data_IF_807880738881
#
_entry.id   IF_807880738881
#
_cell.length_a   1.000
_cell.length_b   1.000
_cell.length_c   1.000
_cell.angle_alpha   90.00
_cell.angle_beta   90.00
_cell.angle_gamma   90.00
#
_symmetry.space_group_name_H-M   'P 1'
#
loop_
_entity.id
_entity.type
_entity.pdbx_description
1 polymer ?
#
# COMPACT_ATOMS: atom_id res chain seq x y z
N UNK A 1 15.88 -3.73 6.14
CA UNK A 1 14.70 -3.34 5.69
C UNK A 1 13.97 -1.83 5.97
N UNK A 2 14.58 -1.10 6.86
CA UNK A 2 14.32 0.06 7.27
C UNK A 2 13.09 0.14 7.90
N UNK A 3 12.10 -0.97 8.49
CA UNK A 3 11.22 -1.03 9.74
C UNK A 3 11.65 -1.52 10.83
N UNK A 4 10.48 -0.75 11.22
CA UNK A 4 10.49 -0.65 13.19
C UNK A 4 9.01 -1.39 13.70
N UNK A 5 8.20 -2.04 12.86
CA UNK A 5 7.15 -2.79 13.02
C UNK A 5 6.25 -2.92 11.75
N UNK A 6 5.41 -4.02 11.64
CA UNK A 6 5.05 -4.33 11.00
C UNK A 6 3.53 -4.00 10.38
N UNK A 7 3.43 -2.82 10.93
CA UNK A 7 2.01 -1.61 10.19
C UNK A 7 2.13 -1.21 9.00
N UNK A 8 1.04 -0.63 8.30
CA UNK A 8 1.56 -0.05 6.86
C UNK A 8 2.82 1.42 6.96
N UNK A 9 2.88 2.11 8.08
CA UNK A 9 3.62 3.25 8.25
C UNK A 9 4.44 3.04 8.58
N UNK A 10 4.78 1.93 9.15
CA UNK A 10 6.49 1.49 10.46
C UNK A 10 7.14 1.05 9.52
N UNK A 11 7.67 1.59 8.48
CA UNK A 11 8.66 1.93 7.63
C UNK A 11 9.34 3.23 6.40
N UNK A 12 9.99 2.97 6.11
CA UNK A 12 11.34 4.10 5.82
C UNK A 12 10.06 4.66 4.34
N UNK A 13 10.38 3.45 3.47
CA UNK A 13 9.43 3.04 2.15
C UNK A 13 8.22 3.43 2.24
N UNK A 14 7.39 3.32 3.17
CA UNK A 14 5.83 3.97 3.41
C UNK A 14 6.00 5.32 3.36
N UNK A 15 6.46 5.58 4.69
CA UNK A 15 6.83 7.13 4.99
C UNK A 15 6.92 8.22 3.59
N UNK A 16 8.47 8.23 2.69
CA UNK A 16 8.60 8.31 1.53
C UNK A 16 7.69 8.46 0.79
N UNK A 17 6.58 7.31 0.27
CA UNK A 17 5.58 7.18 -0.46
C UNK A 17 4.40 8.18 -0.01
N UNK A 18 3.93 8.07 1.18
CA UNK A 18 3.07 9.12 2.07
C UNK A 18 3.58 10.71 1.23
N UNK A 19 4.17 10.84 1.97
CA UNK A 19 5.31 12.17 1.78
C UNK A 19 4.78 12.36 -0.10
N UNK A 20 5.24 11.66 -0.93
CA UNK A 20 4.90 11.54 -2.33
C UNK A 20 3.30 11.84 -2.75
N UNK A 21 2.23 11.85 -2.27
CA UNK A 21 1.26 11.01 -2.09
C UNK A 21 0.56 12.99 -1.72
N UNK A 22 1.09 13.38 -0.82
CA UNK A 22 0.73 14.50 -0.16
C UNK A 22 1.40 15.78 -1.33
N UNK A 23 2.59 15.45 -1.79
CA UNK A 23 2.80 16.52 -2.70
C UNK A 23 2.35 16.30 -4.02
N UNK A 24 1.98 14.79 -4.45
CA UNK A 24 1.67 15.16 -6.05
C UNK A 24 0.03 14.78 -6.02
N UNK A 25 -0.28 14.08 -4.96
CA UNK A 25 -1.82 13.75 -5.11
C UNK A 25 -2.15 12.07 -5.75
N UNK A 26 -3.20 12.34 -6.93
CA UNK A 26 -3.46 11.28 -7.43
C UNK A 26 -2.68 11.11 -8.26
N UNK A 27 -1.56 11.99 -8.22
CA UNK A 27 -0.43 11.25 -9.92
C UNK A 27 0.67 10.15 -9.03
N UNK A 28 0.98 10.35 -7.63
CA UNK A 28 1.38 9.48 -7.48
C UNK A 28 1.06 7.92 -7.54
N UNK A 29 -0.40 7.72 -7.04
CA UNK A 29 -1.05 6.77 -7.15
C UNK A 29 -1.38 6.33 -8.15
N UNK A 30 -1.24 7.05 -9.22
CA UNK A 30 -1.45 6.49 -10.86
C UNK A 30 -0.11 5.68 -10.91
N UNK A 31 1.23 6.74 -10.67
CA UNK A 31 2.22 6.07 -10.76
C UNK A 31 3.19 4.85 -9.94
N UNK A 32 2.32 4.66 -8.85
CA UNK A 32 2.62 3.26 -7.74
C UNK A 32 2.05 2.46 -8.61
N UNK A 33 0.45 2.59 -9.59
CA UNK A 33 -0.02 1.50 -10.14
C UNK A 33 0.48 1.05 -11.39
N UNK A 34 0.89 2.10 -12.40
CA UNK A 34 1.39 1.32 -13.12
C UNK A 34 2.80 0.88 -13.15
N UNK A 35 3.53 1.39 -11.95
CA UNK A 35 5.40 0.40 -11.57
C UNK A 35 4.82 -0.51 -11.16
N UNK A 36 3.91 -1.11 -10.66
CA UNK A 36 3.16 -2.52 -10.55
C UNK A 36 3.12 -2.85 -11.34
N UNK A 37 2.46 -2.32 -12.41
CA UNK A 37 2.30 -3.39 -13.57
C UNK A 37 2.93 -3.77 -13.99
N UNK A 38 4.08 -2.77 -14.97
CA UNK A 38 5.50 -2.89 -14.77
C UNK A 38 6.01 -3.98 -14.05
N UNK A 39 6.26 -3.67 -13.33
CA UNK A 39 7.43 -5.23 -12.19
C UNK A 39 6.31 -5.97 -12.22
N UNK A 40 5.36 -6.41 -12.44
CA UNK A 40 4.56 -7.82 -12.30
C UNK A 40 4.74 -8.28 -13.89
N UNK A 41 4.75 -7.72 -15.01
CA UNK A 41 5.57 -8.05 -16.54
C UNK A 41 6.82 -8.35 -16.49
N UNK A 42 7.68 -7.89 -15.38
CA UNK A 42 8.98 -8.30 -15.40
C UNK A 42 9.37 -9.42 -14.31
N UNK A 43 8.08 -9.75 -13.49
CA UNK A 43 7.96 -10.56 -12.20
C UNK A 43 8.33 -10.71 -11.67
N UNK A 44 8.50 -9.11 -10.85
CA UNK A 44 9.13 -8.95 -9.62
C UNK A 44 8.77 -7.58 -9.04
N UNK A 45 8.42 -7.53 -8.00
CA UNK A 45 7.82 -6.13 -7.23
C UNK A 45 8.51 -6.27 -5.98
N UNK A 46 9.67 -4.93 -6.50
CA UNK A 46 10.66 -4.36 -5.03
C UNK A 46 10.05 -3.42 -3.83
N UNK A 47 10.78 -3.73 -2.52
CA UNK A 47 10.17 -3.13 -1.58
C UNK A 47 9.11 -1.84 -1.87
N UNK A 48 9.93 -0.82 -2.32
CA UNK A 48 9.29 0.48 -2.77
C UNK A 48 8.29 0.23 -3.12
N UNK A 49 7.99 -0.16 -4.85
CA UNK A 49 6.58 -0.87 -5.12
C UNK A 49 6.05 -0.84 -4.33
N UNK A 50 5.66 -2.23 -3.34
CA UNK A 50 4.81 -2.92 -2.51
C UNK A 50 4.70 -1.90 -1.41
N UNK A 51 5.30 -1.21 -0.65
CA UNK A 51 5.08 -0.17 0.33
C UNK A 51 4.30 1.19 -0.05
N UNK A 52 4.46 1.51 -1.31
CA UNK A 52 3.48 1.88 -2.06
C UNK A 52 2.19 1.42 -2.05
N UNK A 53 2.04 0.39 -2.25
CA UNK A 53 0.59 -0.19 -2.51
C UNK A 53 -0.17 -0.66 -1.59
N UNK A 54 0.66 -0.83 -0.29
CA UNK A 54 0.36 -0.76 1.24
C UNK A 54 -0.58 0.34 1.47
N UNK A 55 0.43 1.64 1.71
CA UNK A 55 0.21 3.14 2.24
C UNK A 55 -1.59 3.23 0.94
N UNK A 56 -1.22 3.00 -0.27
CA UNK A 56 -2.48 3.29 -1.50
C UNK A 56 -3.71 2.70 -0.86
N UNK A 57 -3.58 1.61 -0.81
CA UNK A 57 -4.99 0.18 0.01
C UNK A 57 -5.18 1.42 1.55
N UNK A 58 -4.17 1.69 2.39
CA UNK A 58 -5.00 2.09 4.04
C UNK A 58 -5.26 3.90 2.98
N UNK A 59 -5.14 4.29 2.63
CA UNK A 59 -5.83 6.00 2.15
C UNK A 59 -6.54 5.16 1.18
N UNK A 60 -7.69 4.62 0.39
CA UNK A 60 -8.40 4.10 -0.31
C UNK A 60 -9.62 3.78 0.57
N UNK A 61 -9.04 2.79 1.41
CA UNK A 61 -9.87 2.38 2.42
C UNK A 61 -10.14 3.24 3.69
N UNK A 62 -9.71 4.20 3.78
CA UNK A 62 -9.88 5.21 4.68
C UNK A 62 -10.81 6.01 3.69
N UNK A 63 -10.74 6.25 2.67
CA UNK A 63 -11.37 7.01 1.93
C UNK A 63 -13.08 7.00 2.03
N UNK A 64 -12.97 5.35 1.86
CA UNK A 64 -14.27 4.87 1.72
C UNK A 64 -14.98 4.52 3.05
N UNK A 65 -14.61 5.06 3.87
CA UNK A 65 -15.35 4.74 5.17
C UNK A 65 -14.85 3.41 6.36
N UNK A 66 -13.71 3.49 5.87
CA UNK A 66 -12.88 2.12 6.33
C UNK A 66 -11.22 2.59 6.89
N UNK A 67 -11.28 3.52 7.63
CA UNK A 67 -9.55 3.48 8.02
C UNK A 67 -9.17 2.80 9.15
N UNK A 68 -7.84 2.84 9.51
CA UNK A 68 -6.94 1.92 9.90
C UNK A 68 -6.72 3.05 11.34
N UNK A 69 -7.70 2.95 12.59
CA UNK A 69 -7.58 3.80 13.60
C UNK A 69 -6.29 4.56 13.94
N UNK A 70 -5.40 3.22 14.24
CA UNK A 70 -4.28 3.52 14.41
C UNK A 70 -3.23 4.91 13.30
N UNK A 71 -3.55 4.90 12.06
CA UNK A 71 -2.94 5.83 11.11
C UNK A 71 -4.03 6.54 10.93
N UNK A 72 -4.95 7.35 11.45
CA UNK A 72 -5.78 8.50 11.33
C UNK A 72 -5.26 9.38 11.23
N UNK A 73 -4.66 10.11 11.88
CA UNK A 73 -3.69 11.44 11.68
C UNK A 73 -2.97 11.55 10.38
N UNK A 74 -2.44 10.57 10.05
CA UNK A 74 -1.42 10.77 9.03
C UNK A 74 -1.81 10.37 8.02
N UNK A 75 -3.27 9.25 7.42
CA UNK A 75 -3.58 9.04 6.50
C UNK A 75 -4.85 10.55 6.51
N UNK A 76 -5.49 10.89 7.13
CA UNK A 76 -6.55 11.68 7.32
C UNK A 76 -5.60 13.18 7.35
N UNK A 77 -4.61 13.59 7.26
CA UNK A 77 -4.00 14.87 6.54
C UNK A 77 -3.65 14.53 5.48
N UNK A 78 -2.86 13.05 4.86
CA UNK A 78 -3.11 13.38 3.10
C UNK A 78 -4.09 13.82 2.61
N UNK A 79 -5.02 12.34 2.66
CA UNK A 79 -6.60 12.40 2.23
C UNK A 79 -7.25 14.12 2.34
N UNK A 80 -6.90 14.85 3.17
CA UNK A 80 -7.64 16.21 3.44
C UNK A 80 -7.42 17.06 2.02
N UNK A 81 -6.17 16.95 1.31
CA UNK A 81 -6.28 17.58 -0.05
C UNK A 81 -6.45 17.05 -1.61
N UNK A 82 -6.51 15.33 -1.53
CA UNK A 82 -6.43 14.54 -2.20
C UNK A 82 -7.45 13.97 -2.50
N UNK A 83 -8.39 13.88 -1.53
CA UNK A 83 -9.31 12.51 -1.55
C UNK A 83 -10.21 12.42 -2.84
N UNK A 84 -10.69 13.69 -3.33
CA UNK A 84 -11.72 13.63 -4.65
C UNK A 84 -10.91 13.40 -5.46
N UNK A 85 -9.28 13.77 -6.04
CA UNK A 85 -8.70 13.35 -7.50
C UNK A 85 -8.30 11.72 -7.17
N UNK A 86 -8.44 11.68 -6.00
CA UNK A 86 -7.74 9.99 -5.87
C UNK A 86 -8.93 9.14 -6.08
N UNK A 87 -10.27 9.42 -5.56
CA UNK A 87 -11.29 8.70 -5.99
C UNK A 87 -11.80 8.71 -7.23
N UNK A 88 -11.00 10.18 -8.22
CA UNK A 88 -12.06 10.11 -9.46
C UNK A 88 -11.43 8.71 -10.73
N UNK A 89 -10.35 8.73 -9.82
CA UNK A 89 -9.42 7.23 -10.76
C UNK A 89 -10.01 6.30 -10.89
N UNK A 90 -10.04 6.05 -12.51
CA UNK A 90 -10.88 4.57 -13.10
C UNK A 90 -9.98 3.09 -12.54
N UNK A 91 -11.19 2.67 -11.75
CA UNK A 91 -11.01 0.80 -11.44
C UNK A 91 -10.01 1.41 -10.48
N UNK A 92 -10.00 2.20 -9.13
CA UNK A 92 -8.87 2.25 -8.39
C UNK A 92 -9.35 1.00 -7.20
N UNK A 93 -9.99 0.80 -7.25
CA UNK A 93 -10.63 -0.33 -5.97
C UNK A 93 -10.38 -1.92 -6.52
N UNK A 94 -10.67 -1.96 -7.68
CA UNK A 94 -10.01 -2.96 -8.79
C UNK A 94 -8.14 -3.48 -8.51
N UNK A 95 -7.75 -2.28 -9.18
CA UNK A 95 -6.73 -2.54 -9.35
C UNK A 95 -5.47 -2.46 -8.29
N UNK A 96 -5.95 -1.57 -7.21
CA UNK A 96 -5.31 -1.64 -5.88
C UNK A 96 -5.02 -2.53 -4.84
N UNK A 97 -6.83 -3.29 -5.55
CA UNK A 97 -6.55 -4.71 -4.57
C UNK A 97 -5.61 -5.89 -5.47
N UNK A 98 -5.61 -6.12 -6.79
CA UNK A 98 -4.85 -6.84 -7.42
C UNK A 98 -3.48 -6.90 -7.05
N UNK A 99 -3.22 -5.09 -6.97
CA UNK A 99 -1.74 -5.07 -6.55
C UNK A 99 -1.63 -5.62 -5.09
N UNK A 100 -2.59 -5.08 -4.07
CA UNK A 100 -2.12 -5.42 -2.77
C UNK A 100 -1.83 -7.21 -3.18
N UNK A 101 -3.07 -8.23 -3.41
CA UNK A 101 -2.66 -9.55 -3.66
C UNK A 101 -1.46 -10.16 -4.36
N UNK A 102 -0.76 -8.95 -5.37
CA UNK A 102 0.30 -9.22 -5.56
C UNK A 102 1.57 -9.08 -4.59
N UNK A 103 1.77 -7.90 -4.20
CA UNK A 103 2.27 -7.73 -2.64
C UNK A 103 2.20 -9.60 -2.11
N UNK A 104 1.17 -10.02 -1.24
CA UNK A 104 0.91 -10.99 -0.19
C UNK A 104 0.76 -12.32 -1.41
N UNK A 105 1.68 -12.58 -2.49
CA UNK A 105 1.72 -13.40 -3.65
C UNK A 105 2.45 -14.69 -2.71
N UNK A 106 3.83 -14.70 -3.25
CA UNK A 106 5.32 -15.21 -2.58
C UNK A 106 6.33 -14.68 -2.72
N UNK A 107 7.37 -14.96 -2.32
CA UNK A 107 8.84 -14.41 -2.02
C UNK A 107 8.97 -14.48 -3.85
N UNK A 108 9.10 -14.91 -4.31
CA UNK A 108 9.99 -14.90 -5.95
C UNK A 108 9.20 -13.53 -6.43
N UNK A 109 8.11 -13.47 -6.50
CA UNK A 109 7.11 -12.45 -6.94
C UNK A 109 7.24 -10.82 -6.22
N UNK A 110 7.38 -10.73 -4.69
CA UNK A 110 7.25 -9.85 -3.37
C UNK A 110 8.75 -9.54 -3.03
N UNK A 111 9.23 -8.56 -3.48
CA UNK A 111 10.31 -8.76 -2.49
C UNK A 111 9.87 -8.20 -0.67
N UNK A 112 9.10 -7.54 -0.39
CA UNK A 112 8.47 -7.49 0.81
C UNK A 112 8.53 -8.70 1.49
N UNK A 113 7.55 -9.26 1.02
CA UNK A 113 7.26 -11.13 1.50
C UNK A 113 8.33 -11.69 2.29
N UNK A 114 9.26 -11.53 0.94
CA UNK A 114 10.92 -12.40 1.25
C UNK A 114 11.81 -12.08 2.09
N UNK A 115 11.40 -10.25 2.64
CA UNK A 115 12.15 -9.78 3.82
C UNK A 115 11.35 -10.23 5.20
N UNK A 116 10.02 -9.88 4.97
CA UNK A 116 9.65 -10.47 6.02
C UNK A 116 9.63 -12.01 6.32
N UNK A 117 9.56 -12.78 5.45
CA UNK A 117 10.03 -14.01 5.62
C UNK A 117 11.35 -13.98 6.21
N UNK A 118 12.24 -13.43 5.59
CA UNK A 118 13.83 -13.31 6.58
C UNK A 118 13.67 -12.73 7.82
N UNK A 119 13.13 -11.94 7.96
CA UNK A 119 12.70 -10.74 9.22
C UNK A 119 12.35 -12.19 10.32
N UNK A 120 11.79 -13.28 10.35
CA UNK A 120 10.99 -14.00 11.33
C UNK A 120 9.35 -13.12 12.15
N UNK A 121 8.96 -12.19 11.19
CA UNK A 121 7.91 -11.82 11.71
C UNK A 121 6.73 -11.48 10.54
N UNK A 122 6.71 -12.72 9.82
CA UNK A 122 6.15 -12.76 8.54
C UNK A 122 4.54 -12.52 8.98
N UNK A 123 4.25 -13.85 9.96
CA UNK A 123 3.12 -14.04 10.13
C UNK A 123 2.33 -13.26 10.76
N UNK A 124 2.72 -12.26 11.51
CA UNK A 124 2.72 -11.00 11.84
C UNK A 124 2.55 -9.62 10.83
N UNK A 125 2.74 -9.76 9.66
CA UNK A 125 2.94 -8.64 8.95
C UNK A 125 2.28 -9.28 7.86
N UNK A 126 1.95 -10.59 7.40
CA UNK A 126 0.82 -11.02 6.59
C UNK A 126 -0.48 -11.02 7.13
N UNK A 127 -1.23 -11.23 8.52
CA UNK A 127 -1.80 -11.14 9.18
C UNK A 127 -2.20 -9.47 8.96
N UNK A 128 -1.71 -8.13 9.01
CA UNK A 128 -2.23 -6.97 8.86
C UNK A 128 -2.12 -6.37 7.91
N UNK A 129 -1.55 -7.02 6.63
CA UNK A 129 -1.70 -6.61 4.82
C UNK A 129 -2.98 -7.64 4.66
N UNK A 130 -3.09 -8.75 5.10
CA UNK A 130 -4.47 -9.46 5.24
C UNK A 130 -5.73 -8.67 5.57
N UNK A 131 -5.85 -8.27 6.61
CA UNK A 131 -6.56 -7.62 7.38
C UNK A 131 -7.15 -5.99 6.61
N UNK A 132 -5.88 -5.49 5.81
CA UNK A 132 -6.23 -4.21 5.19
C UNK A 132 -6.59 -4.60 3.98
N UNK A 133 -6.59 -5.90 3.37
CA UNK A 133 -7.18 -6.48 2.14
C UNK A 133 -8.66 -6.24 2.16
N UNK A 134 -9.06 -7.12 3.58
CA UNK A 134 -10.28 -7.30 3.76
C UNK A 134 -11.20 -5.88 3.96
N UNK A 135 -11.09 -5.12 4.69
CA UNK A 135 -11.57 -3.69 4.70
C UNK A 135 -11.39 -3.22 3.49
N UNK A 136 -9.91 -2.94 2.59
CA UNK A 136 -10.61 -2.73 1.18
C UNK A 136 -11.28 -3.65 0.71
N UNK A 137 -11.82 -4.53 0.53
CA UNK A 137 -12.45 -5.29 -0.40
C UNK A 137 -14.34 -5.01 0.61
N UNK A 138 -14.65 -4.76 1.49
CA UNK A 138 -15.65 -4.22 2.54
C UNK A 138 -16.07 -2.92 2.23
N UNK A 139 -15.25 -1.84 1.75
CA UNK A 139 -15.07 -0.32 1.41
C UNK A 139 -16.43 0.01 0.67
#
# INVERSE_FOLDING_TARGET
MGAWGVGSLDNDGSLDWLADFGDMGAAAAVEVLAATDESLADGYIDSDVGSGVVVLAELLAASRGKPNPALNDQIGEALARHKADLLAIDDLKLRTTKALDAVLSDAETSELYDLWEESGEFDAWAAQVRELRARLEAA
#
